data_IF_528721231298
#
_entry.id   IF_528721231298
#
_cell.length_a   1.000
_cell.length_b   1.000
_cell.length_c   1.000
_cell.angle_alpha   90.00
_cell.angle_beta   90.00
_cell.angle_gamma   90.00
#
_symmetry.space_group_name_H-M   'P 1'
#
loop_
_entity.id
_entity.type
_entity.pdbx_description
1 polymer ?
#
# COMPACT_ATOMS: atom_id res chain seq x y z
N UNK A 1 -41.21 53.19 -28.31
CA UNK A 1 -40.95 52.48 -29.57
C UNK A 1 -39.84 51.54 -28.51
N UNK A 2 -40.80 49.96 -28.36
CA UNK A 2 -40.05 49.03 -27.59
C UNK A 2 -39.69 47.90 -28.10
N UNK A 3 -38.40 47.78 -28.46
CA UNK A 3 -37.93 47.10 -29.03
C UNK A 3 -38.33 45.42 -28.12
N UNK A 4 -38.68 44.49 -28.59
CA UNK A 4 -38.97 42.69 -27.87
C UNK A 4 -37.64 41.81 -28.16
N UNK A 5 -37.21 41.81 -27.21
CA UNK A 5 -36.17 40.88 -27.07
C UNK A 5 -36.52 39.56 -27.45
N UNK A 6 -36.13 38.54 -28.77
CA UNK A 6 -36.46 37.27 -28.88
C UNK A 6 -35.63 36.49 -28.70
N UNK A 7 -35.49 35.80 -27.25
CA UNK A 7 -34.94 34.78 -27.15
C UNK A 7 -35.02 33.65 -27.90
N UNK A 8 -33.73 32.63 -27.56
CA UNK A 8 -33.12 31.82 -28.84
C UNK A 8 -34.22 30.68 -28.66
N UNK A 9 -34.59 30.37 -29.98
CA UNK A 9 -35.17 29.41 -30.15
C UNK A 9 -34.66 28.04 -29.64
N UNK A 10 -35.81 27.20 -28.95
CA UNK A 10 -35.03 25.63 -28.71
C UNK A 10 -35.55 24.87 -30.18
N UNK A 11 -34.69 24.52 -30.70
CA UNK A 11 -34.98 23.51 -31.88
C UNK A 11 -35.39 21.69 -31.14
N UNK A 12 -36.74 21.66 -31.70
CA UNK A 12 -36.89 20.39 -31.12
C UNK A 12 -36.61 19.14 -31.98
N UNK A 13 -35.48 19.02 -31.78
CA UNK A 13 -35.19 17.04 -32.14
C UNK A 13 -36.22 16.69 -31.98
N UNK A 14 -36.82 16.21 -33.53
CA UNK A 14 -38.03 14.76 -33.52
C UNK A 14 -36.91 13.95 -33.36
N UNK A 15 -37.14 12.92 -31.93
CA UNK A 15 -36.65 11.56 -32.80
C UNK A 15 -37.49 11.03 -33.52
N UNK A 16 -36.21 10.56 -34.83
CA UNK A 16 -37.00 9.38 -35.33
C UNK A 16 -37.00 7.97 -34.42
N UNK A 17 -38.25 7.83 -34.43
CA UNK A 17 -38.62 6.60 -33.99
C UNK A 17 -37.41 5.63 -35.09
N UNK A 18 -36.20 5.47 -34.11
CA UNK A 18 -35.44 3.84 -34.72
C UNK A 18 -36.40 2.80 -34.76
N UNK A 19 -36.72 2.15 -35.81
CA UNK A 19 -37.90 0.88 -36.05
C UNK A 19 -36.54 -0.07 -35.32
N UNK A 20 -37.16 -0.66 -34.01
CA UNK A 20 -36.45 -1.82 -32.87
C UNK A 20 -36.68 -3.12 -34.19
N UNK A 21 -35.36 -3.12 -35.28
CA UNK A 21 -35.42 -4.55 -35.91
C UNK A 21 -35.23 -5.52 -34.51
N UNK A 22 -36.54 -6.03 -35.07
CA UNK A 22 -37.04 -7.70 -34.07
C UNK A 22 -35.92 -8.41 -34.60
N UNK A 23 -35.03 -8.65 -33.34
CA UNK A 23 -33.79 -9.69 -33.75
C UNK A 23 -34.54 -10.96 -33.95
N UNK A 24 -34.09 -12.14 -34.10
CA UNK A 24 -34.37 -13.46 -34.56
C UNK A 24 -34.66 -13.83 -32.92
N UNK A 25 -35.62 -14.81 -32.65
CA UNK A 25 -35.52 -14.87 -31.17
C UNK A 25 -34.36 -16.16 -31.23
N UNK A 26 -33.40 -16.24 -30.54
CA UNK A 26 -32.17 -16.22 -30.25
C UNK A 26 -32.30 -17.83 -29.35
N UNK A 27 -32.90 -19.19 -29.81
CA UNK A 27 -32.81 -19.83 -29.06
C UNK A 27 -31.61 -20.56 -28.13
N UNK A 28 -31.87 -19.97 -26.88
CA UNK A 28 -30.52 -20.93 -26.46
C UNK A 28 -30.27 -22.41 -26.24
N UNK A 29 -28.81 -22.49 -26.66
CA UNK A 29 -28.13 -23.42 -27.23
C UNK A 29 -27.94 -24.09 -25.20
N UNK A 30 -28.99 -24.83 -24.67
CA UNK A 30 -28.58 -25.06 -23.73
C UNK A 30 -27.62 -26.50 -23.18
N UNK A 31 -27.16 -27.54 -24.57
CA UNK A 31 -26.30 -27.98 -24.47
C UNK A 31 -24.96 -27.53 -24.10
N UNK A 32 -24.97 -26.78 -25.29
CA UNK A 32 -23.78 -25.79 -25.15
C UNK A 32 -23.15 -25.00 -24.12
N UNK A 33 -24.25 -24.59 -22.99
CA UNK A 33 -23.82 -24.14 -21.87
C UNK A 33 -23.57 -24.81 -21.19
N UNK A 34 -24.73 -25.85 -21.10
CA UNK A 34 -24.19 -27.37 -20.20
C UNK A 34 -22.80 -27.60 -19.91
N UNK A 35 -22.35 -27.78 -21.78
CA UNK A 35 -20.67 -28.36 -21.76
C UNK A 35 -19.92 -27.30 -21.43
N UNK A 36 -20.12 -26.18 -21.75
CA UNK A 36 -19.30 -24.81 -20.80
C UNK A 36 -19.44 -24.70 -19.19
N UNK A 37 -20.33 -24.78 -18.60
CA UNK A 37 -19.90 -24.50 -17.12
C UNK A 37 -19.75 -25.96 -16.28
N UNK A 38 -19.38 -27.43 -17.46
CA UNK A 38 -19.24 -28.31 -16.99
C UNK A 38 -17.19 -28.15 -17.27
N UNK A 39 -17.06 -27.65 -18.00
CA UNK A 39 -15.58 -27.27 -18.12
C UNK A 39 -14.99 -26.16 -17.43
N UNK A 40 -15.85 -25.81 -16.53
CA UNK A 40 -15.82 -23.94 -15.66
C UNK A 40 -15.70 -24.63 -14.63
N UNK A 41 -16.13 -25.58 -14.13
CA UNK A 41 -16.30 -26.27 -12.47
C UNK A 41 -15.04 -27.12 -12.67
N UNK A 42 -14.74 -28.22 -13.73
CA UNK A 42 -13.36 -29.12 -14.04
C UNK A 42 -12.23 -28.07 -13.73
N UNK A 43 -12.13 -26.99 -14.54
CA UNK A 43 -10.80 -26.31 -14.65
C UNK A 43 -10.97 -25.19 -12.96
N UNK A 44 -11.92 -25.06 -12.30
CA UNK A 44 -12.15 -24.10 -10.89
C UNK A 44 -11.46 -25.42 -9.81
N UNK A 45 -11.82 -26.55 -10.13
CA UNK A 45 -11.46 -27.96 -9.26
C UNK A 45 -9.97 -27.80 -9.43
N UNK A 46 -9.50 -27.67 -10.58
CA UNK A 46 -8.31 -28.06 -10.63
C UNK A 46 -6.71 -26.91 -10.27
N UNK A 47 -7.54 -25.74 -10.03
CA UNK A 47 -6.96 -24.83 -9.82
C UNK A 47 -6.69 -24.49 -8.16
N UNK A 48 -8.02 -25.04 -7.71
CA UNK A 48 -8.47 -25.14 -5.84
C UNK A 48 -7.35 -26.60 -5.62
N UNK A 49 -7.24 -27.52 -6.43
CA UNK A 49 -6.25 -28.37 -6.11
C UNK A 49 -4.57 -27.71 -5.97
N UNK A 50 -4.27 -27.30 -7.02
CA UNK A 50 -3.17 -26.51 -7.42
C UNK A 50 -2.85 -25.48 -6.00
N UNK A 51 -3.97 -24.25 -5.70
CA UNK A 51 -3.56 -23.52 -4.74
C UNK A 51 -3.15 -24.36 -2.74
N UNK A 52 -3.77 -25.71 -3.02
CA UNK A 52 -4.11 -26.32 -1.66
C UNK A 52 -2.78 -26.97 -1.72
N UNK A 53 -1.86 -27.62 -2.84
CA UNK A 53 -0.11 -27.74 -2.71
C UNK A 53 0.65 -26.55 -2.60
N UNK A 54 0.21 -25.65 -3.55
CA UNK A 54 1.04 -24.33 -3.33
C UNK A 54 0.98 -23.60 -1.87
N UNK A 55 0.04 -23.81 -1.19
CA UNK A 55 -0.08 -23.46 0.01
C UNK A 55 0.83 -24.56 0.79
N UNK A 56 0.27 -25.91 0.84
CA UNK A 56 1.37 -26.58 1.54
C UNK A 56 2.79 -26.74 1.36
N UNK A 57 3.58 -26.49 0.38
CA UNK A 57 4.53 -26.10 -0.10
C UNK A 57 5.13 -25.10 0.32
N UNK A 58 4.29 -24.12 0.74
CA UNK A 58 4.64 -22.61 1.66
C UNK A 58 4.75 -23.24 3.11
N UNK A 59 3.93 -23.52 3.91
CA UNK A 59 4.16 -24.36 4.76
C UNK A 59 5.19 -25.51 5.30
N UNK A 60 5.74 -26.31 4.18
CA UNK A 60 6.56 -26.99 4.92
C UNK A 60 8.03 -26.48 4.52
N UNK A 61 8.42 -25.09 3.61
CA UNK A 61 9.49 -24.35 3.25
C UNK A 61 9.74 -23.74 4.48
N UNK A 62 8.51 -22.75 5.25
CA UNK A 62 8.38 -22.33 6.70
C UNK A 62 8.94 -22.89 7.52
N UNK A 63 8.54 -24.32 7.52
CA UNK A 63 9.29 -25.34 8.79
C UNK A 63 10.49 -25.83 8.56
N UNK A 64 11.25 -25.74 7.86
CA UNK A 64 12.54 -26.08 6.81
C UNK A 64 13.20 -24.52 7.27
N UNK A 65 12.83 -23.76 7.16
CA UNK A 65 14.06 -22.40 7.37
C UNK A 65 13.71 -22.20 8.96
N UNK A 66 12.87 -22.47 9.84
CA UNK A 66 12.53 -22.57 11.04
C UNK A 66 13.81 -23.44 12.09
N UNK A 67 14.10 -24.85 11.39
CA UNK A 67 14.78 -25.72 11.40
C UNK A 67 16.37 -25.26 11.50
N UNK A 68 16.42 -25.12 10.09
CA UNK A 68 17.75 -24.62 9.82
C UNK A 68 17.61 -23.34 10.98
N UNK A 69 17.11 -22.57 11.13
CA UNK A 69 17.63 -21.18 11.70
C UNK A 69 18.12 -21.72 13.80
N UNK A 70 17.19 -22.25 13.64
CA UNK A 70 17.42 -23.51 14.84
C UNK A 70 18.51 -24.25 14.97
N UNK A 71 19.09 -24.91 14.21
CA UNK A 71 20.17 -25.77 14.03
C UNK A 71 21.46 -24.60 14.00
N UNK A 72 21.44 -23.53 12.96
CA UNK A 72 22.56 -22.27 12.98
C UNK A 72 22.74 -21.59 14.33
N UNK A 73 21.64 -21.68 15.07
CA UNK A 73 21.66 -20.77 16.80
C UNK A 73 22.37 -21.72 17.41
N UNK A 74 21.97 -23.40 17.41
CA UNK A 74 22.42 -24.51 18.33
C UNK A 74 24.31 -24.40 17.96
N UNK A 75 24.27 -24.42 16.59
CA UNK A 75 25.98 -24.63 16.20
C UNK A 75 26.83 -23.11 16.47
N UNK A 76 26.02 -22.02 16.45
CA UNK A 76 26.96 -20.87 17.05
C UNK A 76 27.21 -21.08 18.42
N UNK A 77 25.91 -21.47 19.61
CA UNK A 77 26.13 -21.98 20.72
C UNK A 77 27.64 -22.55 20.87
N UNK A 78 27.85 -23.82 20.30
CA UNK A 78 28.91 -25.38 20.21
C UNK A 78 30.08 -24.64 20.48
N UNK A 79 30.19 -23.63 19.13
CA UNK A 79 31.38 -22.67 18.70
C UNK A 79 31.57 -22.17 19.62
N UNK A 80 31.02 -21.28 20.77
CA UNK A 80 31.15 -19.97 21.42
C UNK A 80 30.53 -18.87 20.47
N UNK A 81 30.42 -19.09 19.47
CA UNK A 81 29.99 -17.62 18.90
C UNK A 81 29.11 -17.29 19.29
N UNK A 82 29.10 -16.03 20.27
CA UNK A 82 27.51 -15.04 20.65
C UNK A 82 27.40 -14.33 19.37
N UNK A 83 26.11 -14.68 18.98
CA UNK A 83 25.72 -13.93 17.55
C UNK A 83 25.31 -12.60 17.92
N UNK A 84 26.06 -11.70 17.70
CA UNK A 84 25.68 -10.31 18.14
C UNK A 84 24.46 -9.86 17.60
N UNK A 85 23.27 -9.90 18.12
CA UNK A 85 21.76 -9.35 18.62
C UNK A 85 21.72 -8.16 17.84
N UNK A 86 22.40 -7.71 17.15
CA UNK A 86 21.65 -6.18 16.50
C UNK A 86 20.69 -6.09 16.75
N UNK A 87 20.32 -4.56 17.73
CA UNK A 87 19.31 -4.15 17.88
C UNK A 87 18.61 -3.43 16.61
N UNK A 88 17.42 -3.84 16.74
CA UNK A 88 16.13 -3.14 15.75
C UNK A 88 15.76 -2.08 16.92
N UNK A 89 15.46 -1.00 16.37
CA UNK A 89 14.62 0.27 17.44
C UNK A 89 13.48 0.63 16.13
N UNK A 90 12.51 0.61 16.49
CA UNK A 90 11.16 1.25 15.23
C UNK A 90 10.47 2.43 16.00
N UNK A 91 10.92 3.48 15.23
CA UNK A 91 11.08 4.98 15.79
C UNK A 91 9.54 4.79 14.87
N UNK A 92 8.09 5.27 16.00
CA UNK A 92 6.96 5.83 15.67
C UNK A 92 6.42 7.35 15.66
N UNK A 93 6.31 7.98 14.56
CA UNK A 93 5.42 9.07 14.66
C UNK A 93 4.03 8.78 14.30
N UNK A 94 2.95 9.44 15.33
CA UNK A 94 1.77 9.59 15.02
C UNK A 94 1.28 10.48 15.03
N UNK A 95 0.26 10.88 14.17
CA UNK A 95 -0.63 12.66 14.62
C UNK A 95 -1.85 12.62 13.75
N UNK A 96 -2.83 12.51 14.46
CA UNK A 96 -4.01 13.47 14.16
C UNK A 96 -4.20 14.34 13.58
N UNK A 97 -4.08 14.72 11.83
CA UNK A 97 -4.00 16.20 11.36
C UNK A 97 -5.03 16.35 11.38
N UNK A 98 -6.11 17.96 11.17
CA UNK A 98 -7.16 18.11 11.04
C UNK A 98 -6.45 19.22 9.53
N UNK A 99 -8.14 19.02 8.51
CA UNK A 99 -7.75 19.82 7.63
C UNK A 99 -6.82 20.98 7.46
N UNK A 100 -5.81 21.21 6.52
CA UNK A 100 -5.53 22.26 5.93
C UNK A 100 -4.21 22.81 7.20
N UNK A 101 -4.11 21.62 7.90
CA UNK A 101 -2.58 21.21 8.97
C UNK A 101 -1.68 21.13 8.76
N UNK A 102 -0.25 21.43 8.72
CA UNK A 102 1.21 20.64 8.35
C UNK A 102 1.63 20.20 9.87
N UNK A 103 2.51 19.57 10.12
CA UNK A 103 3.09 19.00 11.15
C UNK A 103 4.57 18.96 10.98
N UNK A 104 5.75 18.89 11.66
CA UNK A 104 6.99 18.55 11.67
C UNK A 104 6.96 17.77 13.28
N UNK A 105 7.66 16.47 12.74
CA UNK A 105 7.89 15.56 14.02
C UNK A 105 8.97 15.37 14.13
N UNK A 106 10.09 15.20 15.40
CA UNK A 106 11.48 14.98 15.32
C UNK A 106 11.59 13.61 16.39
N UNK A 107 12.80 12.88 16.19
CA UNK A 107 13.10 12.13 17.36
C UNK A 107 14.72 11.84 16.55
N UNK A 108 15.55 11.29 17.92
CA UNK A 108 16.33 10.88 17.69
C UNK A 108 16.65 9.85 17.11
N UNK A 109 17.57 9.26 16.49
CA UNK A 109 18.35 8.03 16.28
C UNK A 109 19.00 6.99 17.95
N UNK A 110 18.74 6.57 18.11
CA UNK A 110 18.90 5.38 19.66
C UNK A 110 20.45 5.39 19.53
N UNK A 111 20.95 4.88 18.50
CA UNK A 111 22.52 4.60 18.03
C UNK A 111 22.99 4.50 16.49
N UNK A 112 24.30 4.46 16.52
CA UNK A 112 25.07 4.54 15.52
C UNK A 112 24.16 2.59 14.27
N UNK A 113 23.63 3.29 13.27
CA UNK A 113 23.05 2.27 12.46
C UNK A 113 22.93 2.44 10.69
N UNK A 114 21.74 1.38 10.59
CA UNK A 114 21.19 2.16 9.41
C UNK A 114 19.49 2.01 9.74
N UNK A 115 19.27 2.96 8.73
CA UNK A 115 17.77 2.80 8.27
C UNK A 115 17.49 1.86 7.54
N UNK A 116 16.29 1.10 8.02
CA UNK A 116 16.06 -0.28 6.96
C UNK A 116 15.31 -0.11 5.97
N UNK A 117 14.08 0.67 7.00
CA UNK A 117 12.61 0.57 6.67
C UNK A 117 12.40 1.75 7.05
N UNK A 118 11.08 2.06 6.22
CA UNK A 118 10.06 3.33 6.17
C UNK A 118 8.75 2.71 6.03
N UNK A 119 7.50 2.50 7.24
CA UNK A 119 6.09 2.14 6.43
C UNK A 119 5.78 3.17 6.80
N UNK A 120 4.74 3.85 5.91
CA UNK A 120 3.79 4.95 6.56
C UNK A 120 2.05 4.64 6.16
N UNK A 121 1.45 4.80 7.50
CA UNK A 121 -0.27 4.37 7.10
C UNK A 121 -0.69 5.59 6.64
N UNK A 122 -1.70 5.52 5.31
CA UNK A 122 -2.43 6.43 5.35
C UNK A 122 -4.02 5.46 5.19
N UNK A 123 -4.74 6.16 6.12
CA UNK A 123 -6.16 6.00 6.31
C UNK A 123 -7.17 5.68 5.09
N UNK A 124 -8.27 5.43 4.94
CA UNK A 124 -9.64 5.98 4.16
C UNK A 124 -9.72 7.02 4.40
N UNK A 125 -9.89 7.74 3.17
CA UNK A 125 -10.53 9.27 2.59
C UNK A 125 -9.28 10.53 2.76
N UNK A 126 -8.43 9.79 2.56
CA UNK A 126 -7.09 10.95 2.36
C UNK A 126 -6.97 11.41 0.96
N UNK A 127 -7.36 10.30 0.09
CA UNK A 127 -7.58 10.28 -1.17
C UNK A 127 -6.33 11.47 -2.01
N UNK A 128 -5.25 11.31 -1.31
CA UNK A 128 -3.58 11.70 -2.08
C UNK A 128 -3.62 12.94 -1.78
N UNK A 129 -4.51 13.22 -0.50
CA UNK A 129 -3.99 15.10 -0.05
C UNK A 129 -3.63 14.81 1.46
N UNK A 130 -2.59 13.97 1.55
CA UNK A 130 -2.28 13.86 2.43
C UNK A 130 -0.76 13.24 2.09
N UNK A 131 0.03 14.27 2.59
CA UNK A 131 1.51 14.97 2.06
C UNK A 131 2.37 13.90 2.81
N UNK A 132 2.99 13.31 2.65
CA UNK A 132 4.33 12.73 3.45
C UNK A 132 5.60 12.39 3.15
N UNK A 133 6.48 13.36 4.23
CA UNK A 133 8.03 13.12 3.71
C UNK A 133 8.64 13.30 4.97
N UNK A 134 9.83 11.85 4.77
CA UNK A 134 10.65 11.68 6.28
C UNK A 134 12.18 12.25 5.40
N UNK A 135 12.82 12.56 6.64
CA UNK A 135 14.09 13.04 6.99
C UNK A 135 14.76 12.63 7.55
N UNK A 136 16.39 12.96 7.56
CA UNK A 136 17.79 12.49 8.26
C UNK A 136 18.81 13.36 8.38
N UNK A 137 18.71 14.26 9.78
CA UNK A 137 19.32 15.64 9.50
C UNK A 137 18.82 16.42 8.29
N UNK A 138 19.63 16.90 7.37
CA UNK A 138 19.06 18.08 5.99
C UNK A 138 18.96 17.36 5.00
N UNK A 139 18.72 15.69 5.23
CA UNK A 139 18.57 15.11 4.00
C UNK A 139 17.32 14.53 4.06
N UNK A 140 16.37 14.42 2.75
CA UNK A 140 15.50 13.91 2.44
C UNK A 140 15.82 12.93 1.85
N UNK A 141 15.14 11.41 2.39
CA UNK A 141 15.54 9.86 2.13
C UNK A 141 14.11 9.33 2.01
N UNK A 142 12.57 9.64 2.36
CA UNK A 142 11.58 8.84 1.85
C UNK A 142 10.27 9.56 1.16
N UNK A 143 10.03 10.11 0.56
CA UNK A 143 10.84 10.13 -0.80
C UNK A 143 12.02 11.05 -0.67
N UNK A 144 12.87 10.67 -1.86
CA UNK A 144 14.00 11.60 -2.12
C UNK A 144 13.16 12.84 -2.64
N UNK A 145 12.76 12.94 -2.67
CA UNK A 145 12.26 14.17 -3.75
C UNK A 145 10.89 14.55 -3.33
N UNK A 146 9.79 15.85 -2.80
CA UNK A 146 8.62 16.11 -3.21
C UNK A 146 8.17 15.31 -2.03
N UNK A 147 6.64 14.60 -2.04
CA UNK A 147 6.10 13.98 -0.92
C UNK A 147 5.24 12.71 -1.66
N UNK A 148 5.08 11.92 -0.49
CA UNK A 148 4.28 10.78 -0.81
C UNK A 148 3.22 10.90 0.06
N UNK A 149 1.68 10.91 -1.09
CA UNK A 149 0.24 10.83 -0.50
C UNK A 149 -0.62 10.02 -1.45
N UNK A 150 -1.16 9.03 -0.33
CA UNK A 150 -1.95 7.78 -1.30
C UNK A 150 -2.97 7.76 0.10
N UNK A 151 -3.64 6.97 -0.38
CA UNK A 151 -5.19 6.55 -0.07
C UNK A 151 -5.30 5.20 0.55
N UNK A 152 -6.04 4.97 2.07
CA UNK A 152 -6.22 3.57 2.49
C UNK A 152 -5.34 2.39 1.82
N UNK A 153 -3.81 3.29 2.52
CA UNK A 153 -2.29 2.24 1.70
C UNK A 153 -1.64 2.10 3.23
N UNK A 154 -0.42 1.06 3.15
CA UNK A 154 0.22 0.69 4.26
C UNK A 154 1.45 0.23 3.51
N UNK A 155 2.02 0.99 2.49
CA UNK A 155 3.39 0.49 2.22
C UNK A 155 4.62 0.57 2.97
N UNK A 156 5.67 -0.73 2.54
CA UNK A 156 7.31 -0.27 3.34
C UNK A 156 7.74 0.08 2.25
N UNK A 157 8.47 1.01 2.84
CA UNK A 157 10.14 1.29 1.83
C UNK A 157 11.02 0.73 2.25
N UNK A 158 11.95 0.02 1.96
CA UNK A 158 13.21 -0.12 1.97
C UNK A 158 14.36 0.55 1.74
N UNK A 159 15.26 0.71 2.56
CA UNK A 159 17.00 1.25 2.61
C UNK A 159 18.04 0.68 3.25
N UNK A 160 18.80 1.29 2.79
CA UNK A 160 20.60 1.27 3.48
C UNK A 160 21.12 2.41 3.92
N UNK A 161 20.10 3.50 4.59
CA UNK A 161 20.94 4.91 4.72
C UNK A 161 21.55 4.50 5.45
N UNK A 162 22.72 5.11 6.35
CA UNK A 162 23.57 5.28 7.54
C UNK A 162 23.52 6.54 8.05
N UNK A 163 22.99 6.18 9.33
CA UNK A 163 22.57 6.74 10.37
C UNK A 163 23.57 7.49 12.13
N UNK A 164 23.72 8.17 12.27
CA UNK A 164 24.83 8.32 13.93
C UNK A 164 23.57 8.33 14.74
N UNK A 165 24.36 7.81 16.01
CA UNK A 165 23.77 7.95 17.42
C UNK A 165 23.52 9.60 17.47
N UNK A 166 22.06 10.15 17.98
CA UNK A 166 21.50 11.17 18.18
C UNK A 166 21.24 11.84 17.24
N UNK A 167 22.00 11.33 15.86
CA UNK A 167 21.23 12.16 14.88
C UNK A 167 19.76 12.48 14.49
N UNK A 168 19.31 13.59 14.01
CA UNK A 168 17.78 14.25 13.92
C UNK A 168 17.10 13.25 13.02
N UNK A 169 15.91 12.69 13.27
CA UNK A 169 15.48 11.99 12.24
C UNK A 169 13.81 12.92 12.12
N UNK A 170 13.33 12.72 11.56
CA UNK A 170 11.92 13.77 11.76
C UNK A 170 11.34 13.52 10.22
N UNK A 171 9.54 14.33 10.61
CA UNK A 171 8.69 13.28 9.56
C UNK A 171 8.10 15.40 8.89
N UNK A 172 8.03 15.35 7.79
CA UNK A 172 6.77 16.32 7.22
C UNK A 172 5.39 15.75 6.83
N UNK A 173 4.43 16.29 7.91
CA UNK A 173 3.17 15.80 7.47
C UNK A 173 2.23 17.07 7.19
N UNK A 174 1.74 16.95 5.94
CA UNK A 174 0.75 17.84 5.24
C UNK A 174 -0.48 17.75 5.07
N UNK A 175 -1.87 17.72 5.26
CA UNK A 175 -2.76 17.60 5.25
C UNK A 175 -3.72 18.97 4.66
N UNK A 176 -4.29 18.70 3.03
CA UNK A 176 -4.52 19.39 2.38
C UNK A 176 -6.65 18.89 1.96
N UNK A 177 -6.29 17.65 2.74
CA UNK A 177 -8.08 17.07 2.91
C UNK A 177 -8.94 18.29 3.62
N UNK A 178 -10.21 18.34 3.41
CA UNK A 178 -11.18 19.09 4.43
C UNK A 178 -10.96 18.50 5.92
N UNK A 179 -11.22 16.59 5.83
CA UNK A 179 -11.24 16.02 7.11
C UNK A 179 -10.02 15.96 7.78
N UNK A 180 -10.13 15.62 9.10
CA UNK A 180 -8.79 15.09 10.20
C UNK A 180 -8.47 13.97 9.56
N UNK A 181 -7.27 13.57 9.51
CA UNK A 181 -6.71 12.16 9.27
C UNK A 181 -5.47 11.96 9.57
N UNK A 182 -5.27 10.58 10.49
CA UNK A 182 -4.32 9.71 11.48
C UNK A 182 -3.44 9.07 10.97
N UNK A 183 -2.67 10.09 10.51
CA UNK A 183 -1.39 9.03 9.98
C UNK A 183 -0.28 8.53 10.43
N UNK A 184 0.40 7.61 10.90
CA UNK A 184 1.38 6.65 11.22
C UNK A 184 2.40 6.47 10.56
N UNK A 185 3.63 7.07 11.25
CA UNK A 185 4.68 6.60 10.00
C UNK A 185 6.07 5.80 11.24
N UNK A 186 6.73 5.14 10.42
CA UNK A 186 7.47 4.17 11.34
C UNK A 186 8.75 4.00 10.62
N UNK A 187 9.72 4.34 11.32
CA UNK A 187 11.30 4.40 11.10
C UNK A 187 11.92 2.89 11.75
N UNK A 188 12.26 2.14 10.35
CA UNK A 188 12.76 0.90 11.36
C UNK A 188 14.35 1.30 11.01
N UNK A 189 15.24 1.25 11.98
CA UNK A 189 16.66 1.56 12.82
C UNK A 189 17.55 -0.22 13.02
N UNK A 190 18.65 -0.23 12.67
CA UNK A 190 19.47 -1.12 13.13
C UNK A 190 20.57 -0.98 13.09
N UNK A 191 21.00 -1.44 14.19
CA UNK A 191 22.81 -1.69 15.17
C UNK A 191 23.70 -1.88 14.25
N UNK A 192 24.61 -1.37 13.48
CA UNK A 192 25.69 -1.51 12.98
C UNK A 192 26.78 -2.55 13.52
#
# INVERSE_FOLDING_TARGET
MQERNRGPGYRVYMEEEEKAEELPPVTPDFPGVITALLRNRDAIVGLTSITREASQQTQDNGRKLDELSQNLVAMAETVGVTMPTKRIELIQYERNLIGGAAVKMYENSPFTGLMTAVTIHWPAGCWGLVDVAVWHGKFQYCPREGFLALNDATPTYYFNEPVEMNEELWVNIENHALGAHRITVTVSVKET
#
